data_IF_346646493126
#
_entry.id   IF_346646493126
#
_cell.length_a   1.000
_cell.length_b   1.000
_cell.length_c   1.000
_cell.angle_alpha   90.00
_cell.angle_beta   90.00
_cell.angle_gamma   90.00
#
_symmetry.space_group_name_H-M   'P 1'
#
loop_
_entity.id
_entity.type
_entity.pdbx_description
1 polymer ?
#
# COMPACT_ATOMS: atom_id res chain seq x y z
N UNK A 1 -2.14 -15.70 6.27
CA UNK A 1 -1.79 -15.04 5.12
C UNK A 1 -2.64 -15.31 3.72
N UNK A 2 -3.57 -14.81 2.66
CA UNK A 2 -3.86 -15.14 1.53
C UNK A 2 -2.35 -15.26 0.64
N UNK A 3 -1.83 -15.82 -0.02
CA UNK A 3 -0.86 -16.05 -0.76
C UNK A 3 -1.13 -15.40 -2.40
N UNK A 4 -2.52 -15.37 -2.48
CA UNK A 4 -3.57 -14.63 -3.54
C UNK A 4 -3.93 -13.73 -3.59
N UNK A 5 -3.75 -13.04 -4.65
CA UNK A 5 -3.87 -11.26 -4.45
C UNK A 5 -4.88 -11.18 -5.35
N UNK A 6 -6.30 -11.58 -5.00
CA UNK A 6 -7.67 -11.29 -5.20
C UNK A 6 -8.35 -10.52 -4.91
N UNK A 7 -8.67 -10.36 -3.74
CA UNK A 7 -9.67 -9.42 -3.07
C UNK A 7 -9.16 -8.70 -2.13
N UNK A 8 -9.91 -7.82 -1.44
CA UNK A 8 -9.31 -7.09 -0.21
C UNK A 8 -9.06 -7.83 0.78
N UNK A 9 -9.20 -9.02 1.02
CA UNK A 9 -8.45 -10.08 2.73
C UNK A 9 -6.74 -10.53 1.61
N UNK A 10 -6.51 -9.73 0.86
CA UNK A 10 -5.23 -10.01 0.76
C UNK A 10 -4.52 -8.29 1.30
N UNK A 11 -5.10 -7.91 2.13
CA UNK A 11 -4.81 -6.67 2.84
C UNK A 11 -4.72 -6.97 4.25
N UNK A 12 -5.55 -7.79 4.55
CA UNK A 12 -5.46 -8.25 6.11
C UNK A 12 -5.29 -9.72 6.90
N UNK A 13 -4.55 -9.74 8.04
CA UNK A 13 -4.23 -10.92 8.54
C UNK A 13 -5.15 -11.47 8.94
N UNK A 14 -5.09 -12.83 8.24
CA UNK A 14 -6.37 -13.90 8.61
C UNK A 14 -6.14 -14.12 10.03
N UNK A 15 -7.31 -14.42 11.16
CA UNK A 15 -7.40 -14.70 12.09
C UNK A 15 -6.54 -15.61 12.83
N UNK A 16 -6.00 -16.92 12.01
CA UNK A 16 -4.54 -17.39 12.54
C UNK A 16 -3.45 -17.00 12.43
N UNK A 17 -3.12 -15.82 11.40
CA UNK A 17 -1.89 -15.07 11.59
C UNK A 17 -2.02 -14.15 12.39
N UNK A 18 -3.31 -13.47 13.16
CA UNK A 18 -3.12 -12.73 13.92
C UNK A 18 -3.28 -13.29 15.28
N UNK A 19 -3.55 -14.58 15.59
CA UNK A 19 -3.45 -15.42 16.58
C UNK A 19 -2.00 -16.00 17.29
N UNK A 20 -1.38 -16.28 15.56
CA UNK A 20 0.20 -16.58 15.93
C UNK A 20 1.06 -15.66 16.16
N UNK A 21 0.82 -14.20 15.18
CA UNK A 21 1.43 -12.83 15.79
C UNK A 21 1.21 -12.89 17.75
N UNK A 22 0.31 -12.51 17.68
CA UNK A 22 0.09 -12.70 18.80
C UNK A 22 0.69 -13.54 20.16
N UNK A 23 0.56 -14.90 19.56
CA UNK A 23 1.83 -15.99 20.41
C UNK A 23 3.07 -15.55 20.58
N UNK A 24 3.61 -15.51 19.02
CA UNK A 24 5.34 -15.11 19.10
C UNK A 24 5.46 -13.72 20.00
N UNK A 25 4.68 -12.95 19.91
CA UNK A 25 5.37 -11.51 19.82
C UNK A 25 5.10 -11.81 22.07
N UNK A 26 4.21 -12.70 22.47
CA UNK A 26 4.46 -12.59 24.05
C UNK A 26 5.85 -13.96 24.27
N UNK A 27 6.61 -14.55 23.78
CA UNK A 27 7.51 -14.91 23.75
C UNK A 27 8.35 -14.37 24.44
N UNK A 28 9.51 -14.92 25.69
CA UNK A 28 10.43 -14.29 26.29
C UNK A 28 11.41 -13.49 25.43
N UNK A 29 12.05 -14.77 24.19
CA UNK A 29 12.91 -14.48 23.41
C UNK A 29 12.47 -13.38 22.32
N UNK A 30 11.49 -12.57 22.15
CA UNK A 30 11.48 -11.57 21.75
C UNK A 30 10.94 -10.04 22.38
N UNK A 31 11.61 -10.51 23.77
CA UNK A 31 11.17 -8.99 24.49
C UNK A 31 11.93 -7.89 23.79
N UNK A 32 13.04 -7.74 23.01
CA UNK A 32 13.58 -7.12 22.25
C UNK A 32 12.40 -6.16 21.32
N UNK A 33 11.43 -6.69 21.00
CA UNK A 33 10.56 -5.99 20.31
C UNK A 33 9.47 -5.77 21.68
N UNK A 34 9.21 -5.76 22.46
CA UNK A 34 8.33 -4.95 23.64
C UNK A 34 8.91 -4.50 24.62
N UNK A 35 10.34 -4.08 24.53
CA UNK A 35 11.25 -3.17 25.03
C UNK A 35 11.12 -1.99 24.43
N UNK A 36 11.26 -0.78 24.97
CA UNK A 36 11.55 0.62 23.87
C UNK A 36 13.16 1.53 24.55
N UNK A 37 13.99 0.56 23.67
CA UNK A 37 15.36 1.25 24.34
C UNK A 37 15.84 2.32 23.27
N UNK A 38 14.96 2.93 21.84
CA UNK A 38 15.18 3.90 21.32
C UNK A 38 14.79 5.05 21.60
N UNK A 39 16.29 5.98 22.12
CA UNK A 39 16.27 7.48 21.91
C UNK A 39 15.90 8.56 21.10
N UNK A 40 15.43 8.02 20.34
CA UNK A 40 15.57 8.98 18.52
C UNK A 40 13.84 8.48 18.13
N UNK A 41 13.22 9.09 17.96
CA UNK A 41 12.12 8.88 16.56
C UNK A 41 12.00 9.83 15.52
N UNK A 42 11.68 8.70 14.61
CA UNK A 42 10.98 9.48 13.32
C UNK A 42 9.91 9.97 12.97
N UNK A 43 10.00 11.12 12.35
CA UNK A 43 8.79 11.79 12.19
C UNK A 43 7.79 11.01 11.52
N UNK A 44 6.24 10.90 12.22
CA UNK A 44 5.66 10.51 11.16
C UNK A 44 5.02 11.52 10.41
N UNK A 45 4.66 10.98 8.93
CA UNK A 45 3.99 11.62 8.13
C UNK A 45 2.48 11.24 7.96
N UNK A 46 1.73 11.90 7.88
CA UNK A 46 -0.01 11.73 8.43
C UNK A 46 -0.45 11.90 7.03
N UNK A 47 0.65 11.91 6.00
CA UNK A 47 0.02 11.67 4.53
C UNK A 47 0.05 10.49 4.07
N UNK A 48 -1.17 9.60 3.26
CA UNK A 48 -1.03 8.31 2.88
C UNK A 48 -0.29 8.27 1.62
N UNK A 49 0.60 7.21 0.84
CA UNK A 49 1.56 7.27 -0.04
C UNK A 49 1.38 7.81 -1.31
N UNK A 50 -0.35 7.44 -1.77
CA UNK A 50 -0.47 7.25 -2.83
C UNK A 50 -1.14 9.37 -3.05
N UNK A 51 -0.71 10.14 -2.01
CA UNK A 51 -0.67 11.42 -2.33
C UNK A 51 0.83 11.77 -2.32
N UNK A 52 1.71 10.91 -2.00
CA UNK A 52 3.08 11.46 -2.00
C UNK A 52 3.60 11.19 -3.28
N UNK A 53 3.30 10.16 -4.43
CA UNK A 53 3.88 9.64 -5.65
C UNK A 53 3.12 9.90 -6.53
N UNK A 54 3.40 9.59 -7.63
CA UNK A 54 2.67 9.61 -9.13
C UNK A 54 2.29 8.36 -9.32
N UNK A 55 1.69 8.21 -10.46
CA UNK A 55 1.39 7.12 -11.11
C UNK A 55 2.25 6.25 -11.93
N UNK A 56 2.82 7.13 -12.18
CA UNK A 56 4.09 6.92 -13.29
C UNK A 56 5.24 6.90 -12.13
N UNK A 57 5.63 7.56 -11.44
CA UNK A 57 6.98 6.65 -10.42
C UNK A 57 5.82 5.68 -9.47
N UNK A 58 5.42 5.49 -9.14
CA UNK A 58 4.98 4.14 -8.63
C UNK A 58 5.12 3.17 -9.47
N UNK A 59 5.07 3.02 -10.96
CA UNK A 59 5.18 2.22 -11.55
C UNK A 59 6.69 2.24 -11.90
N UNK A 60 7.43 3.14 -11.94
CA UNK A 60 8.91 3.17 -12.09
C UNK A 60 9.31 2.48 -10.51
N UNK A 61 8.21 2.65 -9.39
CA UNK A 61 9.34 2.22 -8.38
C UNK A 61 9.23 0.86 -8.19
N UNK A 62 7.55 0.02 -8.57
CA UNK A 62 7.69 -1.35 -8.52
C UNK A 62 8.28 -2.05 -9.55
N UNK A 63 8.61 -1.44 -10.95
CA UNK A 63 9.46 -2.22 -11.82
C UNK A 63 10.46 -1.80 -12.17
N UNK A 64 11.65 -0.97 -10.87
CA UNK A 64 12.69 -0.01 -11.42
C UNK A 64 13.74 -0.89 -12.04
N UNK A 65 14.04 -1.58 -12.49
CA UNK A 65 14.44 -2.55 -13.27
C UNK A 65 14.17 -2.41 -14.98
N UNK A 66 12.74 -2.28 -15.24
CA UNK A 66 11.79 -1.81 -16.95
C UNK A 66 12.07 -0.70 -17.09
N UNK A 67 13.08 -0.43 -18.09
CA UNK A 67 13.43 0.75 -18.69
C UNK A 67 12.38 1.43 -19.16
N UNK A 68 11.79 2.50 -19.08
CA UNK A 68 10.29 3.65 -19.37
C UNK A 68 9.07 3.04 -19.04
N UNK A 69 9.29 1.85 -17.61
CA UNK A 69 7.89 1.89 -17.11
C UNK A 69 6.91 3.02 -16.86
N UNK A 70 5.70 3.54 -17.10
CA UNK A 70 5.26 4.33 -16.67
C UNK A 70 3.65 4.12 -16.56
N UNK A 71 2.92 4.98 -16.43
CA UNK A 71 1.39 4.86 -15.55
C UNK A 71 0.92 5.22 -17.63
N UNK A 72 -0.47 4.16 -17.96
CA UNK A 72 -0.85 4.27 -19.10
C UNK A 72 -2.09 5.52 -18.28
N UNK A 73 -1.72 6.87 -19.19
CA UNK A 73 -3.07 7.86 -18.65
C UNK A 73 -4.12 7.33 -19.22
N UNK A 74 -4.69 6.70 -20.56
CA UNK A 74 -5.74 6.85 -21.23
C UNK A 74 -6.33 5.61 -19.82
N UNK A 75 -5.83 4.14 -19.43
CA UNK A 75 -6.36 4.07 -18.24
C UNK A 75 -6.57 4.44 -17.64
N UNK A 76 -6.19 5.45 -16.68
CA UNK A 76 -6.12 6.14 -15.55
C UNK A 76 -6.38 5.28 -14.06
N UNK A 77 -6.80 5.92 -13.10
CA UNK A 77 -7.01 4.70 -12.19
C UNK A 77 -8.51 3.43 -11.61
N UNK A 78 -8.67 2.81 -12.16
CA UNK A 78 -10.08 1.61 -12.63
C UNK A 78 -9.74 0.67 -11.55
N UNK A 79 -11.37 0.75 -10.44
CA UNK A 79 -11.24 0.01 -9.31
C UNK A 79 -10.24 0.14 -8.33
N UNK A 80 -9.20 0.69 -8.16
CA UNK A 80 -7.69 1.11 -7.18
C UNK A 80 -7.13 0.07 -7.70
N UNK A 81 -6.61 -0.11 -9.47
CA UNK A 81 -5.66 -0.14 -10.19
C UNK A 81 -5.48 0.72 -11.36
N UNK A 82 -4.17 0.57 -11.66
CA UNK A 82 -3.16 1.30 -12.59
C UNK A 82 -2.59 -0.03 -13.66
N UNK A 83 -2.30 0.65 -14.81
CA UNK A 83 -1.73 -0.22 -15.53
C UNK A 83 -0.20 0.29 -15.85
N UNK A 84 0.62 0.01 -15.44
CA UNK A 84 1.83 0.03 -15.86
C UNK A 84 2.11 -0.28 -17.19
N UNK A 85 2.82 0.42 -18.02
CA UNK A 85 3.34 -0.07 -19.40
C UNK A 85 4.63 0.30 -19.50
N UNK A 86 4.96 -0.27 -20.63
CA UNK A 86 6.10 0.29 -21.32
C UNK A 86 5.60 0.20 -23.12
N UNK A 87 6.56 -0.07 -24.02
CA UNK A 87 5.81 -0.23 -25.54
C UNK A 87 5.36 -2.06 -26.10
N UNK A 88 5.94 -2.74 -25.21
CA UNK A 88 6.26 -4.05 -25.26
C UNK A 88 5.26 -4.72 -23.90
N UNK A 89 5.31 -4.33 -22.97
CA UNK A 89 4.44 -5.28 -21.97
C UNK A 89 3.76 -4.34 -21.08
N UNK A 90 2.93 -4.93 -20.45
CA UNK A 90 1.85 -4.20 -19.21
C UNK A 90 1.57 -5.28 -18.32
N UNK A 91 1.33 -4.44 -17.27
CA UNK A 91 1.26 -5.43 -15.83
C UNK A 91 0.04 -4.39 -14.91
N UNK A 92 -1.25 -4.76 -14.74
CA UNK A 92 -1.89 -4.10 -13.90
C UNK A 92 -1.97 -4.31 -12.35
N UNK A 93 -1.55 -3.50 -11.60
CA UNK A 93 -1.25 -3.63 -10.34
C UNK A 93 -2.51 -2.65 -9.52
N UNK A 94 -2.60 -3.06 -7.82
CA UNK A 94 -3.28 -2.60 -6.84
C UNK A 94 -2.47 -0.95 -6.70
N UNK A 95 -3.28 0.32 -6.84
CA UNK A 95 -2.73 1.50 -6.60
C UNK A 95 -2.37 1.39 -5.01
N UNK A 96 -1.73 2.97 -4.60
CA UNK A 96 -1.23 2.67 -3.11
C UNK A 96 -2.20 3.51 -2.67
N UNK A 97 -2.81 3.58 -1.42
CA UNK A 97 -3.74 4.04 -0.39
C UNK A 97 -3.45 5.47 -0.67
N UNK A 98 -4.30 6.20 -0.61
CA UNK A 98 -4.38 7.46 -0.90
C UNK A 98 -4.45 8.26 -2.27
N UNK A 99 -4.16 7.02 -3.44
CA UNK A 99 -4.66 7.65 -4.34
C UNK A 99 -5.60 8.08 -4.88
N UNK A 100 -5.76 9.42 -5.90
CA UNK A 100 -7.35 9.98 -6.08
C UNK A 100 -8.08 8.24 -6.88
N UNK A 101 -9.36 8.47 -6.53
CA UNK A 101 -10.12 7.27 -7.71
C UNK A 101 -11.57 7.80 -7.99
N UNK A 102 -11.65 9.23 -7.79
CA UNK A 102 -12.71 9.99 -8.11
C UNK A 102 -12.61 11.88 -7.25
N UNK A 103 -13.49 12.45 -7.62
CA UNK A 103 -13.66 13.71 -6.52
C UNK A 103 -14.13 13.47 -5.58
N UNK A 104 -13.07 13.83 -4.33
CA UNK A 104 -13.27 13.47 -3.20
C UNK A 104 -12.98 12.38 -2.95
N UNK A 105 -12.48 11.27 -3.09
CA UNK A 105 -12.24 9.53 -3.01
C UNK A 105 -10.90 9.49 -3.29
N UNK A 106 -11.00 8.69 -2.29
CA UNK A 106 -9.36 7.82 -2.53
C UNK A 106 -9.26 6.22 -2.36
N UNK A 107 -8.15 5.43 -2.82
CA UNK A 107 -8.51 4.12 -2.95
C UNK A 107 -7.73 3.89 -1.24
N UNK A 108 -8.58 3.63 -0.63
CA UNK A 108 -8.11 2.48 0.58
C UNK A 108 -8.43 1.33 0.82
N UNK A 109 -7.67 0.39 0.69
CA UNK A 109 -7.62 -1.23 0.95
C UNK A 109 -8.02 -1.62 -0.24
N UNK A 110 -7.59 -1.37 -1.09
CA UNK A 110 -8.08 -1.74 -2.99
C UNK A 110 -9.73 -1.41 -3.00
N UNK A 111 -10.03 -0.12 -2.28
CA UNK A 111 -11.55 0.15 -2.54
C UNK A 111 -11.54 2.15 -3.12
N UNK A 112 -12.08 2.09 -3.86
CA UNK A 112 -12.24 3.47 -3.91
C UNK A 112 -13.45 4.40 -3.11
N UNK A 113 -13.16 4.78 -1.83
CA UNK A 113 -13.79 5.33 -0.49
C UNK A 113 -14.01 6.98 -0.81
N UNK A 114 -14.68 7.09 -0.11
CA UNK A 114 -14.71 8.70 0.40
C UNK A 114 -13.44 9.16 1.15
N UNK A 115 -12.72 10.23 0.43
CA UNK A 115 -11.69 10.82 1.35
C UNK A 115 -11.82 10.56 2.59
N UNK A 116 -10.83 9.88 3.50
CA UNK A 116 -10.82 9.96 4.79
C UNK A 116 -9.81 11.02 5.14
N UNK A 117 -10.36 12.48 5.66
CA UNK A 117 -9.61 13.24 6.37
C UNK A 117 -8.96 12.28 7.89
N UNK A 118 -7.75 12.08 7.67
CA UNK A 118 -6.88 11.36 8.44
C UNK A 118 -7.01 12.21 9.30
N UNK A 119 -7.20 12.76 10.81
CA UNK A 119 -7.52 13.92 11.36
C UNK A 119 -6.04 13.54 12.20
N UNK A 120 -4.98 14.60 12.02
CA UNK A 120 -3.85 14.68 12.94
C UNK A 120 -4.51 14.96 14.00
N UNK A 121 -4.47 14.83 14.81
CA UNK A 121 -4.29 15.00 16.34
C UNK A 121 -3.22 14.44 16.90
#
# INVERSE_FOLDING_TARGET
MSYKMQDERQYKFSNCCQREIRNLYKRPEFKCLTERNAKKTIKRSSKLPGVMTSLSNYCQWVYMYEKGMHADEAYGVQNCRVKCTTSNMYWTLGVLDGTPCGKGRACILGKCEKEMEISTN
#
